data_IF_770467797022
#
_entry.id   IF_770467797022
#
_cell.length_a   1.000
_cell.length_b   1.000
_cell.length_c   1.000
_cell.angle_alpha   90.00
_cell.angle_beta   90.00
_cell.angle_gamma   90.00
#
_symmetry.space_group_name_H-M   'P 1'
#
loop_
_entity.id
_entity.type
_entity.pdbx_description
1 polymer ?
#
# COMPACT_ATOMS: atom_id res chain seq x y z
N UNK A 1 25.95 -18.03 16.24
CA UNK A 1 25.33 -17.79 15.08
C UNK A 1 25.13 -16.57 15.58
N UNK A 2 25.63 -15.39 15.07
CA UNK A 2 25.82 -13.66 15.62
C UNK A 2 24.06 -12.87 14.69
N UNK A 3 23.15 -12.55 15.45
CA UNK A 3 22.04 -12.48 15.09
C UNK A 3 22.08 -11.33 13.86
N UNK A 4 23.25 -10.68 14.12
CA UNK A 4 23.85 -9.59 13.03
C UNK A 4 24.24 -9.72 11.49
N UNK A 5 24.98 -10.86 11.57
CA UNK A 5 25.17 -11.59 10.16
C UNK A 5 24.15 -12.22 9.43
N UNK A 6 23.03 -12.54 9.93
CA UNK A 6 21.73 -13.11 9.24
C UNK A 6 21.19 -11.87 9.06
N UNK A 7 21.00 -10.94 9.58
CA UNK A 7 20.22 -9.84 9.34
C UNK A 7 21.06 -8.60 7.93
N UNK A 8 22.97 -8.41 7.85
CA UNK A 8 23.20 -8.04 6.77
C UNK A 8 22.95 -8.72 5.33
N UNK A 9 23.13 -10.41 5.63
CA UNK A 9 23.26 -11.41 4.72
C UNK A 9 21.46 -10.90 4.19
N UNK A 10 20.42 -10.92 4.57
CA UNK A 10 19.26 -11.03 4.42
C UNK A 10 18.62 -9.76 3.56
N UNK A 11 19.52 -8.40 3.94
CA UNK A 11 18.90 -7.26 2.88
C UNK A 11 18.79 -7.60 1.21
N UNK A 12 20.46 -8.40 0.73
CA UNK A 12 20.07 -8.70 -0.51
C UNK A 12 19.13 -9.76 -0.29
N UNK A 13 18.88 -10.65 0.15
CA UNK A 13 17.88 -11.73 -0.23
C UNK A 13 16.31 -11.64 -0.23
N UNK A 14 16.35 -10.17 1.04
CA UNK A 14 14.62 -9.63 1.08
C UNK A 14 14.65 -8.77 -0.99
N UNK A 15 15.61 -8.03 -1.24
CA UNK A 15 15.74 -7.52 -2.69
C UNK A 15 15.28 -8.46 -3.53
N UNK A 16 15.90 -10.07 -3.88
CA UNK A 16 16.03 -11.43 -4.29
C UNK A 16 14.69 -11.65 -4.57
N UNK A 17 14.00 -11.94 -3.19
CA UNK A 17 12.69 -12.70 -3.33
C UNK A 17 11.92 -12.48 -1.85
N UNK A 18 11.24 -11.10 -1.95
CA UNK A 18 10.60 -10.95 -0.67
C UNK A 18 9.59 -11.71 -0.52
N UNK A 19 8.56 -11.81 -1.59
CA UNK A 19 7.17 -12.91 -1.45
C UNK A 19 7.82 -14.57 -0.66
N UNK A 20 9.09 -14.53 -1.24
CA UNK A 20 9.23 -16.14 -0.86
C UNK A 20 9.73 -16.06 0.85
N UNK A 21 10.65 -14.84 1.10
CA UNK A 21 10.57 -15.24 2.86
C UNK A 21 9.19 -14.51 3.41
N UNK A 22 8.57 -13.65 3.66
CA UNK A 22 7.62 -13.51 3.75
C UNK A 22 6.29 -14.76 4.35
N UNK A 23 6.44 -15.18 2.60
CA UNK A 23 5.81 -17.02 3.46
C UNK A 23 6.49 -17.96 4.02
N UNK A 24 7.44 -17.96 4.21
CA UNK A 24 8.40 -19.16 4.69
C UNK A 24 8.38 -18.64 6.12
N UNK A 25 8.57 -17.23 6.24
CA UNK A 25 8.42 -16.08 8.06
C UNK A 25 7.23 -16.85 8.41
N UNK A 26 6.07 -16.48 7.41
CA UNK A 26 4.57 -16.55 7.77
C UNK A 26 4.15 -18.29 8.00
N UNK A 27 4.29 -18.88 7.32
CA UNK A 27 4.27 -20.87 7.79
C UNK A 27 4.82 -21.02 9.64
N UNK A 28 6.25 -20.11 9.54
CA UNK A 28 7.12 -20.64 10.95
C UNK A 28 6.55 -19.48 11.96
N UNK A 29 5.62 -20.01 13.03
CA UNK A 29 5.70 -18.57 13.78
C UNK A 29 6.73 -18.63 14.71
N UNK A 30 7.62 -19.26 14.76
CA UNK A 30 8.65 -19.40 15.67
C UNK A 30 9.66 -17.84 15.33
N UNK A 31 9.60 -17.48 13.79
CA UNK A 31 10.75 -16.22 13.81
C UNK A 31 9.86 -14.90 13.65
N UNK A 32 9.36 -14.97 14.80
CA UNK A 32 8.97 -13.25 15.12
C UNK A 32 9.82 -12.48 15.50
N UNK A 33 11.07 -12.03 15.68
CA UNK A 33 11.99 -10.75 15.19
C UNK A 33 12.51 -11.44 14.16
N UNK A 34 13.07 -12.05 13.19
CA UNK A 34 13.04 -12.06 11.89
C UNK A 34 11.49 -11.38 11.02
N UNK A 35 10.29 -11.77 11.26
CA UNK A 35 9.17 -11.43 10.90
C UNK A 35 9.24 -9.73 11.00
N UNK A 36 9.01 -9.44 12.43
CA UNK A 36 9.42 -8.29 12.76
C UNK A 36 10.42 -7.48 11.67
N UNK A 37 11.40 -7.77 11.54
CA UNK A 37 12.56 -6.99 10.92
C UNK A 37 12.38 -7.07 9.07
N UNK A 38 11.87 -7.68 8.98
CA UNK A 38 11.71 -7.78 7.34
C UNK A 38 10.21 -6.95 7.18
N UNK A 39 9.34 -7.03 7.80
CA UNK A 39 7.93 -6.37 8.09
C UNK A 39 8.55 -4.75 8.05
N UNK A 40 9.58 -4.13 9.45
CA UNK A 40 9.59 -2.92 9.25
C UNK A 40 10.62 -2.65 7.70
N UNK A 41 11.25 -3.06 7.20
CA UNK A 41 12.05 -2.93 6.15
C UNK A 41 11.17 -2.57 4.88
N UNK A 42 10.02 -3.41 4.86
CA UNK A 42 8.86 -3.01 3.72
C UNK A 42 8.13 -2.46 4.15
N UNK A 43 8.41 -1.81 5.27
CA UNK A 43 7.35 -0.62 5.55
C UNK A 43 7.89 0.83 5.38
N UNK A 44 8.91 0.32 5.71
CA UNK A 44 10.23 1.50 5.21
C UNK A 44 10.51 2.09 4.04
N UNK A 45 10.57 0.55 2.93
CA UNK A 45 10.60 0.75 1.82
C UNK A 45 9.74 0.08 1.19
N UNK A 46 8.24 0.15 0.70
CA UNK A 46 7.60 -0.50 0.48
C UNK A 46 7.72 -1.42 -1.53
N UNK A 47 8.17 -0.51 -2.18
CA UNK A 47 8.63 -0.87 -3.11
C UNK A 47 9.65 -1.72 -3.26
N UNK A 48 9.96 -2.38 -2.68
CA UNK A 48 11.13 -4.06 -2.79
C UNK A 48 9.42 -4.95 -2.77
N UNK A 49 8.09 -4.30 -1.90
CA UNK A 49 7.39 -6.02 -2.17
C UNK A 49 6.55 -4.93 -3.20
N UNK A 50 5.95 -4.08 -3.94
CA UNK A 50 4.73 -3.47 -4.49
C UNK A 50 5.21 -3.55 -6.01
N UNK A 51 6.52 -3.29 -6.05
CA UNK A 51 6.91 -3.51 -7.70
C UNK A 51 7.75 -4.21 -8.23
N UNK A 52 7.54 -5.11 -7.34
CA UNK A 52 8.37 -6.82 -7.66
C UNK A 52 7.21 -7.03 -8.74
N UNK A 53 7.41 -8.34 -9.47
CA UNK A 53 6.84 -9.13 -10.37
C UNK A 53 6.34 -9.82 -10.11
N UNK A 54 6.25 -10.38 -8.53
CA UNK A 54 6.28 -11.54 -7.81
C UNK A 54 5.08 -10.75 -6.96
N UNK A 55 4.67 -9.82 -6.80
CA UNK A 55 3.59 -9.27 -5.89
C UNK A 55 1.94 -9.80 -6.29
N UNK A 56 1.95 -10.28 -7.24
CA UNK A 56 0.83 -10.86 -8.13
C UNK A 56 0.90 -12.47 -7.40
N UNK A 57 1.77 -13.02 -6.40
CA UNK A 57 1.58 -14.06 -6.14
C UNK A 57 1.71 -14.17 -4.59
N UNK A 58 1.84 -12.91 -4.25
CA UNK A 58 1.72 -12.33 -2.29
C UNK A 58 0.24 -13.29 -1.45
N UNK A 59 -0.07 -14.30 -0.75
CA UNK A 59 -0.95 -14.46 -0.50
C UNK A 59 -1.85 -13.33 0.37
N UNK A 60 -2.82 -13.81 -0.31
CA UNK A 60 -4.26 -12.81 0.56
C UNK A 60 -4.00 -12.30 1.99
N UNK A 61 -3.68 -13.32 3.10
CA UNK A 61 -3.80 -12.74 4.60
C UNK A 61 -2.08 -12.18 4.82
N UNK A 62 -1.52 -12.45 4.08
CA UNK A 62 -0.07 -11.56 3.98
C UNK A 62 -0.18 -9.97 3.35
N UNK A 63 -0.66 -9.62 2.42
CA UNK A 63 -1.05 -8.46 1.89
C UNK A 63 -2.06 -8.08 2.88
N UNK A 64 -3.25 -8.48 3.90
CA UNK A 64 -3.88 -8.04 4.50
C UNK A 64 -3.20 -7.36 5.67
N UNK A 65 -2.52 -8.30 6.66
CA UNK A 65 -1.33 -7.75 7.50
C UNK A 65 -0.77 -6.52 7.08
N UNK A 66 0.44 -6.78 5.88
CA UNK A 66 0.83 -5.16 5.34
C UNK A 66 -0.23 -4.19 5.44
N UNK A 67 -1.62 -4.50 5.18
CA UNK A 67 -2.40 -3.36 4.84
C UNK A 67 -3.12 -2.74 6.14
N UNK A 68 -2.69 -3.87 7.33
CA UNK A 68 -3.46 -3.07 8.64
C UNK A 68 -2.33 -2.01 9.45
N UNK A 69 -0.75 -1.88 8.78
CA UNK A 69 0.17 -1.21 9.25
C UNK A 69 -0.07 0.23 9.38
N UNK A 70 -0.35 0.92 10.12
CA UNK A 70 0.39 2.46 9.93
C UNK A 70 1.86 2.92 9.66
N UNK A 71 2.39 2.12 9.35
CA UNK A 71 3.84 2.88 9.33
C UNK A 71 4.36 2.39 7.82
N UNK A 72 3.17 1.58 6.69
CA UNK A 72 3.38 1.20 5.49
C UNK A 72 3.97 2.95 4.75
N UNK A 73 4.74 3.19 4.60
CA UNK A 73 5.32 4.09 3.99
C UNK A 73 4.67 4.09 2.63
N UNK A 74 3.81 3.83 1.70
CA UNK A 74 3.11 4.15 0.14
C UNK A 74 1.95 4.73 0.36
N UNK A 75 1.57 5.40 -0.66
CA UNK A 75 0.29 6.24 -0.83
C UNK A 75 -0.56 5.56 -0.89
N UNK A 76 -2.11 5.75 -0.27
CA UNK A 76 -3.19 4.93 -0.42
C UNK A 76 -3.44 4.57 -2.02
N UNK A 77 -3.16 5.89 -2.85
CA UNK A 77 -3.22 5.71 -4.17
C UNK A 77 -2.86 4.54 -5.01
N UNK A 78 -1.45 4.22 -5.05
CA UNK A 78 -0.29 3.38 -4.50
C UNK A 78 -0.69 1.97 -4.44
N UNK A 79 -1.04 1.83 -2.95
CA UNK A 79 -1.89 1.04 -2.92
C UNK A 79 -3.02 0.12 -3.45
N UNK A 80 -4.15 1.39 -3.61
CA UNK A 80 -5.48 1.02 -4.64
C UNK A 80 -4.66 0.50 -5.85
N UNK A 81 -3.78 1.16 -6.97
CA UNK A 81 -3.38 0.47 -8.21
C UNK A 81 -2.76 -0.46 -7.75
N UNK A 82 -2.07 -0.80 -6.60
CA UNK A 82 -1.31 -2.39 -6.27
C UNK A 82 -2.25 -3.89 -6.53
N UNK A 83 -3.77 -3.30 -5.54
CA UNK A 83 -4.77 -4.24 -5.54
C UNK A 83 -5.37 -4.47 -6.81
N UNK A 84 -5.58 -3.55 -7.60
CA UNK A 84 -6.18 -3.37 -8.75
C UNK A 84 -4.98 -4.10 -9.82
N UNK A 85 -3.77 -3.44 -10.09
CA UNK A 85 -3.00 -4.73 -10.97
C UNK A 85 -2.54 -6.12 -10.70
N UNK A 86 -2.93 -6.48 -9.48
CA UNK A 86 -2.44 -7.73 -8.85
C UNK A 86 -3.57 -9.05 -9.82
N UNK A 87 -5.51 -8.26 -9.17
CA UNK A 87 -6.37 -8.36 -9.48
C UNK A 87 -6.32 -9.07 -11.24
N UNK A 88 -6.20 -7.84 -11.94
CA UNK A 88 -6.18 -8.22 -13.38
C UNK A 88 -4.97 -9.14 -13.80
N UNK A 89 -3.82 -9.01 -13.07
CA UNK A 89 -2.74 -10.09 -13.72
C UNK A 89 -2.69 -11.46 -13.50
N UNK A 90 -3.60 -11.33 -12.54
CA UNK A 90 -4.07 -12.87 -11.77
C UNK A 90 -5.18 -13.59 -12.61
N UNK A 91 -6.02 -13.00 -12.92
CA UNK A 91 -7.15 -12.77 -13.97
C UNK A 91 -6.63 -13.17 -15.37
N UNK A 92 -5.67 -12.59 -15.46
CA UNK A 92 -5.37 -12.00 -17.24
C UNK A 92 -6.37 -11.46 -18.06
N UNK A 93 -7.00 -10.42 -17.33
CA UNK A 93 -8.05 -9.96 -18.04
C UNK A 93 -7.24 -8.20 -18.13
N UNK A 94 -7.43 -7.24 -19.33
CA UNK A 94 -7.27 -6.22 -19.34
C UNK A 94 -8.24 -4.76 -18.46
N UNK A 95 -7.70 -4.28 -17.62
CA UNK A 95 -8.43 -3.30 -17.17
C UNK A 95 -9.33 -2.60 -17.65
N UNK A 96 -10.05 -2.42 -17.89
CA UNK A 96 -10.95 -1.64 -18.66
C UNK A 96 -12.73 -1.76 -18.64
N UNK A 97 -13.10 -0.94 -17.00
CA UNK A 97 -13.90 -1.25 -16.84
C UNK A 97 -15.17 -0.79 -17.78
N UNK A 98 -15.38 -0.22 -19.07
CA UNK A 98 -16.53 -0.35 -19.99
C UNK A 98 -16.54 -1.99 -20.78
N UNK A 99 -15.38 -3.24 -20.66
CA UNK A 99 -15.61 -4.23 -21.52
C UNK A 99 -16.27 -5.37 -20.25
N UNK A 100 -16.37 -4.54 -18.59
CA UNK A 100 -16.47 -5.75 -17.80
C UNK A 100 -18.17 -6.47 -18.17
N UNK A 101 -18.40 -7.63 -17.77
CA UNK A 101 -19.10 -8.12 -17.78
C UNK A 101 -20.11 -8.14 -15.88
N UNK A 102 -21.03 -8.87 -16.07
CA UNK A 102 -21.86 -8.43 -14.49
C UNK A 102 -20.66 -9.88 -13.68
N UNK A 103 -20.13 -11.30 -14.44
CA UNK A 103 -19.59 -12.02 -13.24
C UNK A 103 -17.81 -11.70 -13.61
N UNK A 104 -17.68 -10.94 -14.17
CA UNK A 104 -16.37 -9.86 -14.07
C UNK A 104 -16.34 -8.88 -12.94
N UNK A 105 -17.53 -8.16 -12.73
CA UNK A 105 -17.74 -7.46 -11.81
C UNK A 105 -17.58 -7.73 -10.44
N UNK A 106 -18.45 -9.23 -10.44
CA UNK A 106 -18.61 -9.85 -8.86
C UNK A 106 -17.27 -10.56 -8.25
N UNK A 107 -16.46 -10.91 -9.42
CA UNK A 107 -15.26 -11.59 -9.17
C UNK A 107 -13.96 -10.55 -8.40
N UNK A 108 -14.45 -9.18 -9.26
CA UNK A 108 -13.36 -8.34 -8.99
C UNK A 108 -13.95 -7.51 -7.72
N UNK A 109 -15.23 -7.91 -7.36
CA UNK A 109 -15.86 -7.22 -5.96
C UNK A 109 -15.39 -7.81 -4.58
N UNK A 110 -15.77 -9.43 -4.99
CA UNK A 110 -15.69 -10.65 -4.16
C UNK A 110 -14.17 -10.44 -4.25
N UNK A 111 -12.65 -10.51 -4.77
CA UNK A 111 -11.41 -10.07 -4.73
C UNK A 111 -11.13 -8.90 -3.51
N UNK A 112 -11.53 -8.31 -4.28
CA UNK A 112 -11.32 -6.57 -3.24
C UNK A 112 -11.73 -6.50 -2.03
N UNK A 113 -13.27 -7.22 -1.74
CA UNK A 113 -13.43 -7.30 -0.69
C UNK A 113 -13.09 -6.94 0.59
N UNK A 114 -12.17 -7.55 1.12
CA UNK A 114 -11.76 -8.21 2.21
C UNK A 114 -10.38 -6.90 2.42
N UNK A 115 -10.02 -5.86 1.05
CA UNK A 115 -8.80 -5.44 1.19
C UNK A 115 -9.46 -3.48 1.20
N UNK A 116 -10.75 -3.80 0.74
CA UNK A 116 -11.38 -2.12 0.42
C UNK A 116 -11.73 -1.40 1.72
N UNK A 117 -11.90 -1.94 3.14
CA UNK A 117 -12.19 -1.31 4.37
C UNK A 117 -10.66 -0.85 5.16
N UNK A 118 -9.29 -1.82 4.32
CA UNK A 118 -8.27 -1.66 4.82
C UNK A 118 -7.02 -0.02 3.95
N UNK A 119 -7.90 0.13 2.84
CA UNK A 119 -7.40 1.59 2.52
C UNK A 119 -8.26 2.74 3.10
N UNK A 120 -7.40 3.69 3.29
CA UNK A 120 -7.86 5.27 4.02
C UNK A 120 -8.14 5.95 3.11
N UNK A 121 -9.29 5.85 1.92
CA UNK A 121 -9.72 6.44 0.85
C UNK A 121 -9.95 8.16 0.92
N UNK A 122 -10.08 8.71 2.70
CA UNK A 122 -9.82 9.81 2.86
C UNK A 122 -8.50 10.13 2.53
N UNK A 123 -7.90 9.65 2.10
CA UNK A 123 -6.06 10.22 1.73
C UNK A 123 -5.77 9.80 0.85
N UNK A 124 -7.01 9.88 -0.19
CA UNK A 124 -6.29 10.12 -1.67
C UNK A 124 -6.57 11.31 -2.16
N UNK A 125 -6.27 12.26 -3.06
CA UNK A 125 -6.32 13.22 -3.41
C UNK A 125 -7.80 13.29 -4.49
N UNK A 126 -8.40 14.72 -4.11
CA UNK A 126 -9.26 14.64 -5.22
C UNK A 126 -9.26 14.21 -6.62
N UNK A 127 -8.55 14.56 -7.26
CA UNK A 127 -7.83 14.32 -8.42
C UNK A 127 -7.92 12.75 -8.83
N UNK A 128 -7.01 12.10 -7.81
CA UNK A 128 -6.82 10.47 -8.02
C UNK A 128 -7.74 9.55 -7.39
N UNK A 129 -8.70 10.39 -6.40
CA UNK A 129 -10.14 9.54 -6.64
C UNK A 129 -10.92 9.79 -7.89
N UNK A 130 -11.29 10.94 -8.34
CA UNK A 130 -12.45 10.91 -9.27
C UNK A 130 -11.75 10.41 -10.06
N UNK A 131 -10.32 10.09 -11.04
CA UNK A 131 -9.75 9.71 -11.91
C UNK A 131 -9.32 8.49 -12.31
N UNK A 132 -9.26 7.43 -10.59
CA UNK A 132 -8.49 6.39 -10.81
C UNK A 132 -9.25 5.50 -9.45
N UNK A 133 -10.27 6.29 -8.54
CA UNK A 133 -11.09 4.80 -7.78
C UNK A 133 -12.35 5.01 -8.52
N UNK A 134 -13.37 6.18 -8.03
CA UNK A 134 -14.50 6.54 -8.86
C UNK A 134 -14.63 6.02 -10.23
N UNK A 135 -13.95 5.77 -10.96
CA UNK A 135 -13.70 4.73 -11.85
C UNK A 135 -14.58 3.39 -12.03
N UNK A 136 -14.08 2.76 -10.48
CA UNK A 136 -14.72 1.50 -10.21
C UNK A 136 -15.34 1.68 -8.80
N UNK A 137 -16.24 2.98 -9.53
CA UNK A 137 -17.48 2.98 -8.10
C UNK A 137 -18.61 1.72 -8.07
N UNK A 138 -18.54 0.68 -8.97
CA UNK A 138 -19.79 -0.41 -9.54
C UNK A 138 -19.55 -1.18 -8.24
N UNK A 139 -17.70 -1.55 -8.08
CA UNK A 139 -17.59 -2.66 -7.24
C UNK A 139 -17.35 -1.94 -5.34
N UNK A 140 -17.93 -1.13 -5.50
CA UNK A 140 -17.39 -0.29 -4.29
C UNK A 140 -18.78 0.14 -3.07
N UNK A 141 -18.69 0.26 -2.05
CA UNK A 141 -19.85 -0.09 -0.83
C UNK A 141 -20.29 1.24 -1.25
N UNK A 142 -21.73 1.37 -1.61
CA UNK A 142 -22.78 2.43 -2.27
C UNK A 142 -22.24 3.66 -1.32
N UNK A 143 -22.40 3.43 0.18
CA UNK A 143 -22.23 4.67 1.55
C UNK A 143 -20.74 5.17 1.20
N UNK A 144 -20.01 4.42 1.12
CA UNK A 144 -18.42 4.47 0.72
C UNK A 144 -18.50 5.72 -0.44
N UNK A 145 -19.33 5.67 -1.50
CA UNK A 145 -18.66 6.66 -2.51
C UNK A 145 -19.51 7.44 -2.29
N UNK A 146 -20.71 7.77 -1.92
CA UNK A 146 -21.57 9.04 -1.00
C UNK A 146 -20.52 9.61 -0.18
N UNK A 147 -20.11 9.19 0.90
CA UNK A 147 -19.32 9.71 2.04
C UNK A 147 -18.01 10.43 0.99
N UNK A 148 -17.20 9.61 0.56
CA UNK A 148 -16.24 10.16 -0.41
C UNK A 148 -16.64 11.31 -1.40
N UNK A 149 -17.74 11.14 -1.88
CA UNK A 149 -18.22 11.94 -3.12
C UNK A 149 -18.37 13.89 -2.09
N UNK A 150 -18.97 13.23 -1.01
CA UNK A 150 -18.79 14.33 0.06
C UNK A 150 -18.09 15.29 0.34
N UNK A 151 -17.11 14.22 1.12
CA UNK A 151 -16.26 14.93 1.48
C UNK A 151 -15.23 15.42 0.27
N UNK A 152 -15.21 15.08 -0.75
CA UNK A 152 -14.18 15.98 -1.90
C UNK A 152 -14.87 17.26 -2.33
N UNK A 153 -16.11 16.96 -2.30
CA UNK A 153 -16.98 18.18 -3.31
C UNK A 153 -17.43 19.52 -2.01
N UNK A 154 -17.56 19.05 -0.79
CA UNK A 154 -18.22 19.88 -0.04
C UNK A 154 -17.27 20.51 1.13
N UNK A 155 -17.35 21.84 1.11
CA UNK A 155 -15.94 22.55 1.96
C UNK A 155 -15.92 22.25 3.01
N UNK A 156 -14.89 22.18 4.14
CA UNK A 156 -14.92 21.68 5.28
C UNK A 156 -15.49 20.05 5.68
N UNK A 157 -15.71 19.85 5.15
CA UNK A 157 -16.51 18.20 5.69
C UNK A 157 -15.73 17.48 6.26
N UNK A 158 -16.09 16.62 7.46
CA UNK A 158 -15.13 15.28 7.93
C UNK A 158 -15.25 13.98 7.43
N UNK A 159 -14.37 13.39 8.00
CA UNK A 159 -14.93 12.28 7.48
C UNK A 159 -15.88 11.35 8.20
N UNK A 160 -16.92 10.72 7.71
CA UNK A 160 -17.90 10.31 8.63
C UNK A 160 -18.03 9.00 9.52
N UNK A 161 -16.00 8.13 9.18
CA UNK A 161 -16.47 6.77 9.68
C UNK A 161 -15.29 7.21 10.49
N UNK A 162 -14.92 6.06 11.75
CA UNK A 162 -13.83 6.18 12.95
C UNK A 162 -12.86 5.85 12.13
N UNK A 163 -12.06 6.66 11.32
CA UNK A 163 -10.91 5.74 10.26
C UNK A 163 -10.09 5.38 11.21
N UNK A 164 -8.84 4.55 10.66
CA UNK A 164 -7.62 4.78 10.93
C UNK A 164 -6.94 5.59 10.83
N UNK A 165 -6.05 5.61 11.63
CA UNK A 165 -4.96 6.79 11.11
C UNK A 165 -4.31 7.03 10.32
N UNK A 166 -4.34 8.16 9.38
CA UNK A 166 -3.72 8.12 7.93
C UNK A 166 -2.31 7.22 8.10
N UNK A 167 -2.28 6.62 7.35
CA UNK A 167 -0.43 6.24 7.22
C UNK A 167 0.41 7.14 6.61
N UNK A 168 -0.07 8.06 6.35
CA UNK A 168 1.18 9.04 6.30
C UNK A 168 0.95 10.24 7.65
N UNK A 169 1.72 10.78 8.39
CA UNK A 169 1.52 12.23 9.46
C UNK A 169 0.75 13.14 8.40
N UNK A 170 -0.22 13.47 8.52
CA UNK A 170 -0.44 14.89 8.21
C UNK A 170 0.68 16.11 8.94
N UNK A 171 1.05 16.24 8.06
CA UNK A 171 2.75 17.33 8.44
C UNK A 171 1.86 18.62 8.24
N UNK A 172 1.38 19.93 9.50
CA UNK A 172 1.05 20.64 9.10
C UNK A 172 2.24 21.56 8.54
N UNK A 173 3.10 21.50 8.14
CA UNK A 173 4.49 22.54 7.53
C UNK A 173 3.78 23.12 6.24
N UNK A 174 3.55 24.43 6.24
CA UNK A 174 3.62 25.67 5.47
C UNK A 174 5.27 25.53 4.69
N UNK A 175 6.09 25.36 5.30
CA UNK A 175 7.51 25.53 4.93
C UNK A 175 8.41 24.43 4.59
N UNK A 176 7.48 23.42 4.41
CA UNK A 176 8.32 21.88 4.04
C UNK A 176 7.43 20.90 3.14
N UNK A 177 7.55 20.56 2.03
CA UNK A 177 6.55 19.52 1.32
C UNK A 177 7.02 17.91 1.74
N UNK A 178 6.03 16.85 2.41
CA UNK A 178 6.89 15.38 2.75
C UNK A 178 8.08 14.81 2.30
N UNK A 179 8.27 15.40 0.82
CA UNK A 179 9.28 14.52 0.13
C UNK A 179 10.67 15.23 0.39
N UNK A 180 10.64 16.25 0.68
CA UNK A 180 12.27 16.78 1.71
C UNK A 180 12.57 16.11 2.89
N UNK A 181 11.53 15.65 3.71
CA UNK A 181 12.28 14.58 4.88
C UNK A 181 13.07 13.55 4.68
N UNK A 182 13.11 13.05 3.75
CA UNK A 182 14.01 12.02 3.24
C UNK A 182 15.13 12.72 3.13
N UNK A 183 15.53 13.88 2.49
CA UNK A 183 16.47 14.88 2.23
C UNK A 183 16.85 15.01 3.85
N UNK A 184 16.50 15.53 4.63
CA UNK A 184 16.49 16.12 5.78
C UNK A 184 17.37 14.79 6.86
N UNK A 185 16.43 13.83 6.54
CA UNK A 185 17.04 12.28 7.32
C UNK A 185 18.11 11.88 6.73
N UNK A 186 18.63 12.09 5.79
CA UNK A 186 19.62 12.12 5.00
C UNK A 186 21.25 12.83 5.54
N UNK A 187 20.78 14.53 5.90
CA UNK A 187 21.54 15.35 6.14
C UNK A 187 22.12 14.70 7.94
N UNK A 188 20.85 14.50 8.34
CA UNK A 188 21.14 13.76 9.98
C UNK A 188 21.67 12.64 10.79
N UNK A 189 21.49 11.77 9.59
CA UNK A 189 22.48 10.47 9.22
C UNK A 189 23.34 10.50 8.79
N UNK A 190 24.47 11.89 8.55
CA UNK A 190 25.91 12.19 7.51
C UNK A 190 25.68 11.21 6.17
N UNK A 191 24.37 10.89 6.01
CA UNK A 191 24.57 9.56 4.49
C UNK A 191 24.49 10.73 3.10
N UNK A 192 25.44 10.12 2.52
CA UNK A 192 25.77 11.07 1.01
C UNK A 192 24.77 10.99 0.17
N UNK A 193 24.18 12.54 0.09
CA UNK A 193 22.88 13.18 -0.89
C UNK A 193 22.52 12.81 -2.20
N UNK A 194 23.38 11.44 -2.88
CA UNK A 194 23.58 11.49 -3.99
C UNK A 194 22.29 10.68 -4.72
N UNK A 195 21.29 10.59 -4.37
CA UNK A 195 20.31 9.87 -4.47
C UNK A 195 18.84 10.71 -4.79
N UNK A 196 18.19 10.74 -5.98
CA UNK A 196 16.65 11.55 -6.61
C UNK A 196 16.76 13.06 -6.50
N UNK A 197 17.27 13.19 -7.46
CA UNK A 197 16.54 14.00 -8.94
C UNK A 197 16.61 13.46 -10.26
N UNK A 198 15.36 13.02 -10.46
CA UNK A 198 14.89 12.18 -11.64
C UNK A 198 13.42 11.69 -11.47
#
# INVERSE_FOLDING_TARGET
>A
MNIRILIEYHNEFLHKNPIGILDTIYQHETFTELWKFCLEKICRKPQILFNSDKFINLKAPLLELMLKREDLNLSEIEIWKSLLKRYFAQQKIVNNPVKWNEDDIIKLESALYRFIPLIRFYDIKPADFFYKVYHYKIILPKDLIYDLLEFHIVPNMKPKTNLAHSRRPKIDSTLVESDYFSLFASWIDKKDSLYFLK
#
